data_IF_649084713791
#
_entry.id   IF_649084713791
#
_cell.length_a   1.000
_cell.length_b   1.000
_cell.length_c   1.000
_cell.angle_alpha   90.00
_cell.angle_beta   90.00
_cell.angle_gamma   90.00
#
_symmetry.space_group_name_H-M   'P 1'
#
loop_
_entity.id
_entity.type
_entity.pdbx_description
1 polymer ?
#
# COMPACT_ATOMS: atom_id res chain seq x y z
N UNK A 1 -1.90 -6.35 -9.54
CA UNK A 1 -2.13 -5.43 -8.23
C UNK A 1 -2.95 -5.69 -8.02
N UNK A 2 -3.33 -6.03 -6.03
CA UNK A 2 -4.46 -6.11 -5.30
C UNK A 2 -4.17 -6.38 -4.15
N UNK A 3 -5.93 -5.50 -2.76
CA UNK A 3 -5.39 -5.32 -1.84
C UNK A 3 -5.65 -6.88 -1.33
N UNK A 4 -4.61 -6.91 -0.13
CA UNK A 4 -4.69 -8.06 0.57
C UNK A 4 -5.16 -8.04 2.01
N UNK A 5 -5.84 -8.58 2.40
CA UNK A 5 -6.29 -8.79 4.25
C UNK A 5 -5.19 -9.98 5.01
N UNK A 6 -4.19 -9.87 5.98
CA UNK A 6 -3.50 -10.52 6.73
C UNK A 6 -3.85 -10.50 7.88
N UNK A 7 -4.02 -11.60 8.65
CA UNK A 7 -4.15 -11.72 9.79
C UNK A 7 -2.99 -12.56 10.33
N UNK A 8 -2.81 -11.90 11.88
CA UNK A 8 -1.66 -12.46 12.74
C UNK A 8 -1.54 -12.34 13.59
N UNK A 9 -1.82 -13.70 14.92
CA UNK A 9 -1.84 -13.80 16.04
C UNK A 9 -0.58 -13.43 16.70
N UNK A 10 -1.35 -12.62 17.91
CA UNK A 10 -0.34 -12.06 18.33
C UNK A 10 -0.07 -13.08 19.86
N UNK A 11 1.38 -13.11 20.15
CA UNK A 11 1.49 -14.04 20.92
C UNK A 11 0.31 -13.62 22.94
N UNK A 12 -0.30 -12.57 22.68
CA UNK A 12 -1.36 -12.37 23.50
C UNK A 12 -2.55 -12.97 23.58
N UNK A 13 -2.68 -13.88 22.17
CA UNK A 13 -4.10 -14.12 21.55
C UNK A 13 -5.02 -13.35 21.47
N UNK A 14 -4.58 -11.76 21.24
CA UNK A 14 -5.55 -11.30 20.24
C UNK A 14 -4.60 -11.68 18.91
N UNK A 15 -5.72 -11.36 17.66
CA UNK A 15 -5.75 -11.22 16.60
C UNK A 15 -5.86 -9.63 15.61
N UNK A 16 -4.66 -9.79 14.91
CA UNK A 16 -4.47 -8.16 14.37
C UNK A 16 -4.69 -8.76 13.12
N UNK A 17 -5.71 -8.03 12.24
CA UNK A 17 -5.91 -8.17 10.85
C UNK A 17 -5.32 -6.71 10.32
N UNK A 18 -4.40 -6.41 8.94
CA UNK A 18 -3.98 -5.48 8.47
C UNK A 18 -4.64 -5.84 7.02
N UNK A 19 -4.33 -4.44 6.01
CA UNK A 19 -4.47 -4.15 4.74
C UNK A 19 -3.46 -4.11 4.30
N UNK A 20 -2.72 -4.63 3.04
CA UNK A 20 -1.65 -4.74 2.46
C UNK A 20 -2.01 -4.20 1.11
N UNK A 21 -0.76 -3.45 0.06
CA UNK A 21 -0.97 -2.99 -1.75
C UNK A 21 -0.06 -4.47 -1.61
N UNK A 22 -0.84 -5.55 -2.85
CA UNK A 22 0.87 -6.28 -3.20
C UNK A 22 0.80 -6.31 -4.51
N UNK A 23 1.83 -6.73 -5.32
CA UNK A 23 1.90 -6.62 -6.61
C UNK A 23 2.35 -8.14 -6.91
N UNK A 24 1.87 -9.17 -7.98
CA UNK A 24 1.96 -10.39 -8.35
C UNK A 24 3.26 -10.15 -9.91
N UNK A 25 4.34 -11.22 -9.55
CA UNK A 25 5.23 -10.88 -10.57
C UNK A 25 5.55 -12.75 -10.65
N UNK A 26 6.06 -12.92 -11.50
CA UNK A 26 7.15 -13.81 -11.82
C UNK A 26 8.24 -13.82 -11.58
N UNK A 27 9.18 -14.72 -10.68
CA UNK A 27 10.36 -14.81 -10.20
C UNK A 27 11.35 -15.64 -11.58
N UNK A 28 12.56 -15.79 -11.66
CA UNK A 28 13.56 -16.07 -12.95
C UNK A 28 13.11 -17.56 -12.66
N UNK A 29 12.58 -18.97 -11.71
CA UNK A 29 12.34 -19.65 -11.86
C UNK A 29 10.70 -20.03 -12.88
N UNK A 30 10.01 -18.69 -13.18
CA UNK A 30 8.49 -18.50 -13.36
C UNK A 30 7.18 -18.80 -12.60
N UNK A 31 7.62 -19.45 -11.24
CA UNK A 31 6.84 -19.11 -9.58
C UNK A 31 6.27 -17.84 -9.73
N UNK A 32 4.83 -18.16 -9.63
CA UNK A 32 4.10 -17.01 -9.12
C UNK A 32 4.66 -16.15 -7.58
N UNK A 33 4.57 -14.88 -7.37
CA UNK A 33 5.07 -14.41 -6.22
C UNK A 33 4.77 -13.30 -5.76
N UNK A 34 4.57 -12.67 -4.81
CA UNK A 34 3.96 -11.61 -4.38
C UNK A 34 4.87 -10.50 -3.99
N UNK A 35 4.73 -9.37 -4.11
CA UNK A 35 5.90 -8.23 -3.44
C UNK A 35 4.94 -7.08 -2.61
N UNK A 36 4.74 -6.78 -1.08
CA UNK A 36 4.18 -5.80 -0.66
C UNK A 36 4.83 -4.44 -1.35
N UNK A 37 3.70 -3.85 -1.64
CA UNK A 37 3.95 -2.30 -2.05
C UNK A 37 3.60 -1.26 -1.27
N UNK A 38 2.87 -1.53 -0.15
CA UNK A 38 2.46 -0.56 0.45
C UNK A 38 1.87 -1.71 1.86
N UNK A 39 1.65 -1.30 2.97
CA UNK A 39 1.38 -1.41 4.72
C UNK A 39 0.99 -0.82 5.31
N UNK A 40 -0.60 -0.79 5.23
CA UNK A 40 -1.76 0.37 5.86
C UNK A 40 -1.85 0.35 7.01
N UNK A 41 -1.43 -0.44 7.59
CA UNK A 41 -1.82 -0.96 9.34
C UNK A 41 -3.25 -1.96 9.60
N UNK A 42 -3.89 -1.60 10.27
CA UNK A 42 -4.64 -2.28 11.41
C UNK A 42 -6.02 -2.04 10.08
N UNK A 43 -6.71 -2.76 10.23
CA UNK A 43 -7.91 -2.57 9.86
C UNK A 43 -8.98 -1.52 10.27
N UNK A 44 -8.58 -2.04 11.64
CA UNK A 44 -9.84 -1.10 12.98
C UNK A 44 -9.17 0.18 13.05
N UNK A 45 -8.06 0.28 12.00
CA UNK A 45 -7.53 2.17 12.70
C UNK A 45 -6.95 2.14 10.93
N UNK A 46 -7.79 1.77 10.31
CA UNK A 46 -7.77 2.35 8.14
C UNK A 46 -8.58 3.37 8.33
N UNK A 47 -8.53 4.51 8.49
CA UNK A 47 -8.94 5.97 8.15
C UNK A 47 -9.01 6.47 7.14
N UNK A 48 -9.78 7.82 7.47
CA UNK A 48 -9.53 8.28 5.44
C UNK A 48 -8.03 9.26 5.34
N UNK A 49 -7.30 9.14 6.04
CA UNK A 49 -5.74 9.22 5.23
C UNK A 49 -5.47 7.98 5.25
N UNK A 50 -5.56 7.00 5.34
CA UNK A 50 -5.25 5.41 4.66
C UNK A 50 -5.46 5.39 3.62
N UNK A 51 -6.93 5.90 3.43
CA UNK A 51 -7.51 6.02 1.73
C UNK A 51 -6.87 6.99 0.52
N UNK A 52 -6.38 7.86 1.46
CA UNK A 52 -5.41 9.24 0.61
C UNK A 52 -4.18 8.61 0.25
N UNK A 53 -3.56 7.72 1.17
CA UNK A 53 -2.31 6.93 1.02
C UNK A 53 -2.16 6.04 0.29
N UNK A 54 -3.62 5.29 0.03
CA UNK A 54 -4.17 3.87 -1.05
C UNK A 54 -3.74 4.72 -2.27
N UNK A 55 -4.45 5.81 -2.22
CA UNK A 55 -4.89 6.43 -3.78
C UNK A 55 -3.51 7.18 -4.07
N UNK A 56 -2.86 7.50 -3.20
CA UNK A 56 -1.22 8.38 -3.73
C UNK A 56 -0.27 6.94 -4.43
N UNK A 57 -0.48 5.94 -3.40
CA UNK A 57 0.53 4.80 -3.66
C UNK A 57 -0.02 4.52 -5.12
N UNK A 58 -1.48 4.25 -5.66
CA UNK A 58 -1.86 3.76 -6.80
C UNK A 58 -1.36 4.88 -8.02
N UNK A 59 -1.52 5.98 -7.90
CA UNK A 59 -0.95 7.41 -8.74
C UNK A 59 0.77 6.81 -9.24
N UNK A 60 1.83 7.21 -7.80
CA UNK A 60 2.77 6.96 -7.75
C UNK A 60 3.43 5.71 -9.01
N UNK A 61 2.28 4.55 -8.28
CA UNK A 61 2.63 3.27 -9.74
C UNK A 61 2.61 3.40 -11.08
N UNK A 62 1.51 3.90 -11.19
CA UNK A 62 1.15 3.95 -12.58
C UNK A 62 1.98 5.36 -13.07
N UNK A 63 2.68 6.00 -12.21
CA UNK A 63 3.65 7.37 -13.41
C UNK A 63 2.45 8.37 -13.38
N UNK A 64 1.55 8.64 -12.51
CA UNK A 64 0.61 9.88 -12.62
C UNK A 64 0.56 10.44 -11.37
N UNK A 65 2.17 10.72 -10.90
CA UNK A 65 2.29 11.77 -9.75
C UNK A 65 2.69 13.26 -10.45
N UNK A 66 1.39 14.14 -10.49
CA UNK A 66 1.40 14.99 -10.56
C UNK A 66 2.56 15.30 -9.06
N UNK A 67 3.85 16.08 -9.57
CA UNK A 67 4.83 16.92 -8.75
C UNK A 67 4.02 18.09 -8.50
N UNK A 68 2.98 18.40 -7.38
CA UNK A 68 2.91 20.17 -7.18
C UNK A 68 3.93 20.49 -7.31
N UNK A 69 4.06 21.11 -8.77
CA UNK A 69 5.10 22.21 -8.75
C UNK A 69 4.34 23.35 -8.16
N UNK A 70 4.73 23.48 -6.81
CA UNK A 70 4.68 24.89 -6.39
C UNK A 70 5.45 26.05 -7.14
N UNK A 71 4.29 26.73 -7.80
CA UNK A 71 4.74 27.49 -8.66
C UNK A 71 5.71 28.55 -7.64
N UNK A 72 7.10 28.60 -7.62
CA UNK A 72 7.82 29.57 -6.99
C UNK A 72 7.40 31.23 -7.72
N UNK A 73 5.87 31.33 -7.30
CA UNK A 73 6.14 33.04 -7.44
C UNK A 73 7.44 33.36 -6.10
N UNK A 74 8.02 34.17 -6.92
CA UNK A 74 8.88 35.67 -6.76
C UNK A 74 9.27 35.95 -7.78
N UNK A 75 8.84 37.10 -7.86
CA UNK A 75 9.52 38.81 -8.71
C UNK A 75 10.95 38.27 -9.10
#
# INVERSE_FOLDING_TARGET
MFLRKVESKRKSGYTHTTVQLVESYRNEEGKSRTRILYHFGPLDKFLQADADKLVDSVLKMKGEFKIALGVASHL
#
